data_IF_464322477817
#
_entry.id   IF_464322477817
#
_cell.length_a   1.000
_cell.length_b   1.000
_cell.length_c   1.000
_cell.angle_alpha   90.00
_cell.angle_beta   90.00
_cell.angle_gamma   90.00
#
_symmetry.space_group_name_H-M   'P 1'
#
loop_
_entity.id
_entity.type
_entity.pdbx_description
1 polymer ?
#
# COMPACT_ATOMS: atom_id res chain seq x y z
N UNK A 1 -15.30 -2.02 -14.96
CA UNK A 1 -14.67 -1.92 -13.67
C UNK A 1 -13.35 -0.86 -13.51
N UNK A 2 -13.45 0.05 -12.34
CA UNK A 2 -12.42 1.21 -12.36
C UNK A 2 -11.49 0.49 -12.18
N UNK A 3 -10.51 0.57 -12.90
CA UNK A 3 -9.34 0.71 -12.62
C UNK A 3 -8.78 1.63 -11.32
N UNK A 4 -8.12 0.98 -10.30
CA UNK A 4 -7.40 1.67 -8.71
C UNK A 4 -6.00 1.66 -9.69
N UNK A 5 -5.43 3.07 -9.88
CA UNK A 5 -3.77 3.12 -10.16
C UNK A 5 -3.87 4.27 -9.10
N UNK A 6 -2.01 3.88 -8.88
CA UNK A 6 -1.45 4.28 -7.88
C UNK A 6 -1.34 5.74 -8.11
N UNK A 7 -1.26 6.36 -9.18
CA UNK A 7 -1.62 7.65 -9.26
C UNK A 7 -2.39 8.26 -8.62
N UNK A 8 -3.58 8.00 -9.08
CA UNK A 8 -4.29 8.77 -7.62
C UNK A 8 -4.37 8.68 -6.43
N UNK A 9 -3.55 8.31 -5.61
CA UNK A 9 -2.88 8.51 -4.35
C UNK A 9 -1.60 8.90 -4.20
N UNK A 10 -0.63 8.87 -5.19
CA UNK A 10 0.87 9.58 -4.96
C UNK A 10 0.73 10.63 -4.46
N UNK A 11 1.61 11.19 -3.18
CA UNK A 11 1.84 12.27 -1.90
C UNK A 11 2.95 12.34 -2.40
N UNK A 12 4.16 13.86 -1.88
CA UNK A 12 5.47 14.09 -2.10
C UNK A 12 5.78 13.36 -1.23
N UNK A 13 7.19 12.68 -1.48
CA UNK A 13 8.04 12.02 -1.03
C UNK A 13 8.47 12.62 0.41
N UNK A 14 8.72 12.04 1.78
CA UNK A 14 9.06 12.34 2.50
C UNK A 14 10.14 11.58 2.70
N UNK A 15 10.91 12.70 3.94
CA UNK A 15 12.16 12.29 4.37
C UNK A 15 12.03 10.37 5.08
N UNK A 16 13.43 9.52 4.51
CA UNK A 16 13.09 8.67 5.56
C UNK A 16 12.41 7.14 4.82
N UNK A 17 11.83 7.47 3.46
CA UNK A 17 11.23 6.56 2.85
C UNK A 17 11.90 5.85 1.65
N UNK A 18 12.00 4.53 1.94
CA UNK A 18 12.36 3.66 1.07
C UNK A 18 12.46 3.82 -0.40
N UNK A 19 13.19 3.83 -1.08
CA UNK A 19 13.07 3.96 -2.75
C UNK A 19 12.94 2.77 -3.43
N UNK A 20 13.06 1.42 -2.46
CA UNK A 20 13.08 -0.04 -3.00
C UNK A 20 12.63 -0.87 -2.00
N UNK A 21 11.55 -1.45 -2.10
CA UNK A 21 10.87 -1.82 -3.12
C UNK A 21 9.74 -0.66 -3.87
N UNK A 22 9.90 -0.17 -4.89
CA UNK A 22 8.57 0.76 -5.58
C UNK A 22 7.75 0.30 -6.61
N UNK A 23 6.81 0.76 -6.42
CA UNK A 23 5.92 0.88 -7.66
C UNK A 23 5.67 2.10 -9.05
N UNK A 24 5.34 1.46 -9.78
CA UNK A 24 4.78 2.49 -10.92
C UNK A 24 3.38 3.61 -10.71
N UNK A 25 3.74 4.70 -11.48
CA UNK A 25 2.10 5.61 -11.23
C UNK A 25 0.63 4.31 -11.71
N UNK A 26 1.23 3.75 -13.06
CA UNK A 26 0.42 3.14 -13.70
C UNK A 26 -0.01 1.55 -12.92
N UNK A 27 0.50 1.58 -11.86
CA UNK A 27 0.03 -0.15 -11.37
C UNK A 27 -1.04 0.12 -10.07
N UNK A 28 -1.48 -1.14 -9.94
CA UNK A 28 -2.34 -1.30 -8.98
C UNK A 28 -2.62 -0.59 -8.18
N UNK A 29 -3.42 -0.28 -7.18
CA UNK A 29 -3.32 0.12 -5.81
C UNK A 29 -3.00 -1.63 -5.06
N UNK A 30 -3.56 -2.48 -5.52
CA UNK A 30 -3.65 -3.78 -5.08
C UNK A 30 -2.67 -4.34 -4.81
N UNK A 31 -1.23 -4.05 -5.99
CA UNK A 31 0.12 -4.64 -6.18
C UNK A 31 0.96 -4.01 -5.12
N UNK A 32 0.35 -2.56 -4.94
CA UNK A 32 1.32 -1.98 -3.96
C UNK A 32 0.79 -2.58 -2.71
N UNK A 33 -0.16 -2.41 -1.93
CA UNK A 33 -0.63 -3.21 -1.21
C UNK A 33 0.02 -4.35 -0.32
N UNK A 34 0.38 -5.24 -1.58
CA UNK A 34 0.80 -6.85 -1.81
C UNK A 34 2.45 -6.50 -1.29
N UNK A 35 2.87 -5.37 -2.06
CA UNK A 35 4.24 -4.85 -1.96
C UNK A 35 4.62 -4.92 -0.27
N UNK A 36 3.70 -4.02 -0.05
CA UNK A 36 3.95 -3.21 1.53
C UNK A 36 3.84 -4.30 2.28
N UNK A 37 2.93 -4.93 2.34
CA UNK A 37 2.27 -6.50 3.31
C UNK A 37 3.72 -7.12 2.93
N UNK A 38 4.32 -7.23 1.97
CA UNK A 38 5.17 -8.99 1.85
C UNK A 38 6.58 -8.28 2.61
N UNK A 39 6.81 -7.08 2.59
CA UNK A 39 8.03 -6.65 2.88
C UNK A 39 8.03 -6.11 4.35
N UNK A 40 7.24 -5.82 4.79
CA UNK A 40 6.68 -5.03 6.39
C UNK A 40 6.98 -3.65 6.59
N UNK A 41 6.45 -3.34 5.02
CA UNK A 41 6.69 -1.79 4.98
C UNK A 41 5.21 -1.31 4.74
N UNK A 42 4.83 0.09 5.22
CA UNK A 42 4.31 0.81 5.35
C UNK A 42 3.74 2.07 4.43
N UNK A 43 4.82 2.09 3.89
CA UNK A 43 5.22 3.07 2.54
C UNK A 43 6.26 2.49 1.78
N UNK A 44 6.01 2.95 0.62
CA UNK A 44 6.85 2.93 -0.48
C UNK A 44 7.14 3.50 -1.67
N UNK A 45 8.13 4.27 -2.22
CA UNK A 45 7.64 5.17 -3.35
C UNK A 45 7.41 4.68 -4.01
N UNK A 46 7.01 5.65 -5.21
CA UNK A 46 6.28 5.83 -6.25
C UNK A 46 7.33 5.92 -7.51
N UNK A 47 8.01 5.46 -8.29
CA UNK A 47 9.00 5.71 -9.57
C UNK A 47 8.33 5.19 -10.97
N UNK A 48 8.60 6.41 -11.67
CA UNK A 48 8.93 5.67 -13.46
C UNK A 48 10.18 5.74 -14.27
N UNK A 49 10.48 4.81 -14.34
CA UNK A 49 12.00 4.45 -14.65
C UNK A 49 12.65 5.15 -13.91
N UNK A 50 14.02 6.26 -13.89
CA UNK A 50 14.96 6.50 -13.00
C UNK A 50 14.15 7.96 -12.07
N UNK A 51 13.16 8.12 -12.91
CA UNK A 51 12.34 9.63 -12.06
C UNK A 51 11.56 8.79 -10.88
N UNK A 52 11.41 9.83 -9.52
CA UNK A 52 10.77 9.78 -8.02
C UNK A 52 9.48 10.76 -8.18
N UNK A 53 8.55 9.88 -8.85
CA UNK A 53 7.09 10.81 -8.46
C UNK A 53 6.62 11.29 -7.05
N UNK A 54 7.22 10.57 -6.22
CA UNK A 54 6.37 10.64 -4.83
C UNK A 54 6.68 9.10 -4.11
N UNK A 55 5.39 9.10 -3.22
CA UNK A 55 5.16 8.07 -1.92
C UNK A 55 3.40 7.50 -2.28
N UNK A 56 3.51 6.10 -1.49
CA UNK A 56 2.26 6.07 -1.21
C UNK A 56 2.35 5.47 0.44
N UNK A 57 1.29 5.41 0.87
CA UNK A 57 0.84 5.16 2.55
C UNK A 57 0.51 4.04 2.28
N UNK A 58 -0.19 2.77 3.37
CA UNK A 58 -0.69 1.60 3.37
C UNK A 58 -1.99 2.15 3.36
N UNK A 59 -2.13 3.03 4.29
CA UNK A 59 -3.67 3.21 4.77
C UNK A 59 -4.40 4.36 3.76
N UNK A 60 -4.09 4.69 3.17
CA UNK A 60 -4.66 5.72 1.85
C UNK A 60 -4.72 4.59 1.02
N UNK A 61 -3.60 3.56 0.73
CA UNK A 61 -4.35 2.66 -0.44
C UNK A 61 -5.84 1.78 0.00
N UNK A 62 -5.47 1.25 1.16
CA UNK A 62 -6.43 0.56 1.75
C UNK A 62 -7.81 1.55 1.73
N UNK A 63 -8.14 3.01 2.11
CA UNK A 63 -9.05 3.47 2.00
C UNK A 63 -9.34 3.68 0.61
N UNK A 64 -8.53 3.62 -0.44
CA UNK A 64 -9.38 4.21 -2.28
C UNK A 64 -9.62 2.83 -2.36
N UNK A 65 -9.50 1.22 -2.19
CA UNK A 65 -10.26 -0.26 -2.26
C UNK A 65 -10.82 -0.29 -1.38
N UNK A 66 -11.36 0.60 -0.43
CA UNK A 66 -12.76 0.50 0.40
C UNK A 66 -12.44 -0.85 1.53
N UNK A 67 -11.20 -0.91 1.89
CA UNK A 67 -10.66 -2.14 2.65
C UNK A 67 -10.92 -1.12 4.15
N UNK A 68 -10.81 -0.20 4.44
CA UNK A 68 -11.13 0.75 6.01
C UNK A 68 -12.03 -0.24 6.62
N UNK A 69 -12.72 -0.54 5.99
CA UNK A 69 -14.08 -0.94 7.25
C UNK A 69 -13.97 -2.33 8.04
N UNK A 70 -12.68 -2.98 7.76
CA UNK A 70 -12.33 -4.09 8.55
C UNK A 70 -11.38 -4.36 9.49
N UNK A 71 -10.82 -2.92 9.78
CA UNK A 71 -9.43 -2.43 10.33
C UNK A 71 -10.15 -2.01 11.58
N UNK A 72 -10.79 -1.56 11.57
CA UNK A 72 -11.74 -0.38 12.75
C UNK A 72 -12.12 -0.96 14.15
N UNK A 73 -12.59 -2.16 13.82
CA UNK A 73 -12.91 -2.62 15.35
C UNK A 73 -11.61 -3.65 16.35
N UNK A 74 -12.30 -2.73 17.42
CA UNK A 74 -10.99 -3.03 18.50
C UNK A 74 -10.66 -4.33 19.27
N UNK A 75 -9.65 -4.94 19.44
CA UNK A 75 -9.20 -6.21 19.99
C UNK A 75 -9.02 -7.44 18.98
N UNK A 76 -7.46 -7.69 18.73
CA UNK A 76 -6.80 -8.28 18.37
C UNK A 76 -6.84 -8.61 16.84
N UNK A 77 -5.44 -8.22 16.08
CA UNK A 77 -5.88 -8.25 14.85
C UNK A 77 -5.12 -9.70 13.98
N UNK A 78 -6.60 -10.37 13.17
CA UNK A 78 -6.17 -11.09 12.80
C UNK A 78 -6.18 -11.09 11.27
N UNK A 79 -5.10 -10.65 10.42
CA UNK A 79 -5.46 -10.41 9.05
C UNK A 79 -5.62 -11.95 8.38
N UNK A 80 -6.11 -12.47 7.14
CA UNK A 80 -6.68 -13.29 6.67
C UNK A 80 -6.28 -12.70 5.27
N UNK A 81 -5.08 -14.01 4.89
CA UNK A 81 -4.86 -13.43 3.92
C UNK A 81 -5.15 -15.44 2.76
N UNK A 82 -5.66 -15.42 1.88
CA UNK A 82 -6.23 -16.36 1.27
C UNK A 82 -6.45 -17.67 1.97
N UNK A 83 -7.45 -17.09 2.57
CA UNK A 83 -8.02 -18.33 4.09
C UNK A 83 -7.08 -18.65 5.04
N UNK A 84 -5.43 -18.17 5.25
CA UNK A 84 -4.98 -18.25 6.62
C UNK A 84 -4.76 -16.63 6.84
N UNK A 85 -4.90 -17.64 8.61
CA UNK A 85 -5.04 -16.29 9.63
C UNK A 85 -4.06 -15.97 9.77
N UNK A 86 -3.02 -14.69 9.59
CA UNK A 86 -1.78 -14.17 10.12
C UNK A 86 -1.89 -13.38 11.11
N UNK A 87 -1.38 -13.66 12.70
CA UNK A 87 -1.62 -12.67 13.59
C UNK A 87 -0.52 -11.64 13.35
N UNK A 88 -0.68 -10.82 13.67
CA UNK A 88 0.22 -9.57 13.81
C UNK A 88 0.31 -9.21 15.05
N UNK A 89 1.07 -9.25 16.08
CA UNK A 89 1.74 -8.56 17.27
C UNK A 89 1.88 -7.00 17.21
#
# INVERSE_FOLDING_TARGET
>A
MKRLAVETIIIPMEEGVALKPSVGPEDRITEAIEVMLKNDLRRIGVTEGDRVLGMIRLEDALKKVGLEGDLKSKGGRSIVVQGHRIMVE
#
